data_IF_050511595282
#
_entry.id   IF_050511595282
#
_cell.length_a   1.000
_cell.length_b   1.000
_cell.length_c   1.000
_cell.angle_alpha   90.00
_cell.angle_beta   90.00
_cell.angle_gamma   90.00
#
_symmetry.space_group_name_H-M   'P 1'
#
loop_
_entity.id
_entity.type
_entity.pdbx_description
1 polymer ?
#
# COMPACT_ATOMS: atom_id res chain seq x y z
N UNK A 1 -5.41 -2.05 -19.05
CA UNK A 1 -4.78 -3.91 -18.83
C UNK A 1 -4.65 -4.29 -18.08
N UNK A 2 -4.94 -5.67 -17.92
CA UNK A 2 -5.04 -6.57 -16.57
C UNK A 2 -3.53 -6.79 -16.41
N UNK A 3 -3.18 -7.33 -15.38
CA UNK A 3 -1.83 -8.31 -14.83
C UNK A 3 -2.17 -9.11 -13.54
N UNK A 4 -2.17 -10.41 -14.07
CA UNK A 4 -2.51 -11.28 -12.81
C UNK A 4 -1.30 -11.75 -12.38
N UNK A 5 -1.34 -11.65 -10.89
CA UNK A 5 0.04 -11.77 -10.04
C UNK A 5 -0.36 -13.16 -8.81
N UNK A 6 -0.96 -14.29 -9.96
CA UNK A 6 -0.97 -15.41 -8.91
C UNK A 6 -0.23 -16.04 -7.97
N UNK A 7 0.69 -15.84 -8.05
CA UNK A 7 2.09 -15.93 -6.61
C UNK A 7 1.42 -14.81 -5.51
N UNK A 8 1.32 -13.98 -5.25
CA UNK A 8 0.35 -12.84 -4.58
C UNK A 8 -1.73 -12.97 -4.46
N UNK A 9 -1.81 -13.60 -5.17
CA UNK A 9 -3.38 -13.27 -5.08
C UNK A 9 -3.92 -12.09 -5.33
N UNK A 10 -3.69 -11.44 -6.39
CA UNK A 10 -4.52 -10.84 -6.89
C UNK A 10 -4.05 -10.43 -8.40
N UNK A 11 -5.34 -9.04 -8.43
CA UNK A 11 -4.98 -8.28 -10.14
C UNK A 11 -4.89 -7.25 -9.89
N UNK A 12 -3.90 -6.65 -10.82
CA UNK A 12 -3.59 -5.53 -11.12
C UNK A 12 -4.37 -4.74 -12.63
N UNK A 13 -5.22 -3.75 -12.45
CA UNK A 13 -5.68 -3.06 -13.67
C UNK A 13 -5.14 -1.81 -13.87
N UNK A 14 -4.22 -1.76 -14.70
CA UNK A 14 -3.77 -0.58 -15.14
C UNK A 14 -4.49 0.89 -15.54
N UNK A 15 -4.46 1.97 -14.86
CA UNK A 15 -5.02 3.03 -15.05
C UNK A 15 -4.29 4.29 -15.29
N UNK A 16 -3.34 4.51 -16.24
CA UNK A 16 -2.43 5.50 -16.96
C UNK A 16 -1.15 5.00 -15.79
N UNK A 17 -1.30 6.32 -14.97
CA UNK A 17 0.32 5.92 -14.06
C UNK A 17 -0.12 5.05 -13.26
N UNK A 18 -1.69 5.02 -12.57
CA UNK A 18 -1.71 4.20 -11.56
C UNK A 18 -2.54 3.11 -11.67
N UNK A 19 -1.98 2.04 -10.12
CA UNK A 19 -2.51 0.62 -10.52
C UNK A 19 -4.11 0.41 -9.37
N UNK A 20 -4.68 -0.29 -10.03
CA UNK A 20 -5.54 -0.95 -9.01
C UNK A 20 -5.70 -2.45 -8.58
N UNK A 21 -5.78 -2.68 -7.31
CA UNK A 21 -5.23 -4.09 -7.05
C UNK A 21 -6.79 -4.36 -6.42
N UNK A 22 -6.98 -5.77 -7.04
CA UNK A 22 -8.10 -6.96 -6.56
C UNK A 22 -7.45 -7.43 -5.81
N UNK A 23 -7.78 -7.62 -4.75
CA UNK A 23 -7.35 -8.72 -3.89
C UNK A 23 -8.54 -9.76 -3.47
N UNK A 24 -8.84 -10.66 -3.93
CA UNK A 24 -9.57 -11.96 -4.06
C UNK A 24 -9.36 -12.19 -2.40
N UNK A 25 -10.57 -12.10 -1.30
CA UNK A 25 -10.44 -12.75 -0.37
C UNK A 25 -9.80 -14.43 0.14
N UNK A 26 -10.24 -15.19 -0.84
CA UNK A 26 -9.73 -16.11 -0.75
C UNK A 26 -7.93 -17.07 -1.32
N UNK A 27 -7.55 -15.65 -1.72
CA UNK A 27 -6.18 -16.00 -1.96
C UNK A 27 -5.10 -15.26 -0.92
N UNK A 28 -3.94 -15.57 -1.25
CA UNK A 28 -3.06 -15.53 -0.50
C UNK A 28 -3.15 -14.47 0.62
N UNK A 29 -3.17 -13.20 0.03
CA UNK A 29 -3.20 -12.01 0.53
C UNK A 29 -4.13 -11.90 0.66
N UNK A 30 -5.70 -12.12 -0.17
CA UNK A 30 -6.38 -12.37 1.11
C UNK A 30 -7.01 -12.76 1.99
N UNK A 31 -6.82 -13.84 2.07
CA UNK A 31 -6.86 -14.98 3.08
C UNK A 31 -6.11 -14.32 4.59
N UNK A 32 -4.98 -13.97 4.15
CA UNK A 32 -4.11 -13.12 5.59
C UNK A 32 -4.83 -11.75 5.90
N UNK A 33 -6.04 -11.17 5.16
CA UNK A 33 -6.88 -9.86 5.18
C UNK A 33 -7.74 -10.06 6.55
N UNK A 34 -8.12 -11.22 6.80
CA UNK A 34 -9.01 -11.29 7.67
C UNK A 34 -10.92 -11.66 6.92
N UNK A 35 -11.61 -11.23 8.02
CA UNK A 35 -12.86 -11.60 7.30
C UNK A 35 -13.40 -10.95 6.01
N UNK A 36 -14.09 -11.66 5.34
CA UNK A 36 -14.11 -11.18 3.66
C UNK A 36 -15.15 -9.55 4.05
N UNK A 37 -15.21 -8.26 3.39
CA UNK A 37 -15.60 -6.94 3.59
C UNK A 37 -17.27 -7.57 3.17
N UNK A 38 -17.92 -7.00 3.66
CA UNK A 38 -19.74 -6.61 4.05
C UNK A 38 -20.30 -4.93 4.38
N UNK A 39 -21.51 -5.16 3.99
CA UNK A 39 -22.36 -3.73 4.12
C UNK A 39 -21.18 -3.15 5.06
N UNK A 40 -21.10 -3.47 6.18
CA UNK A 40 -20.27 -2.88 8.01
C UNK A 40 -18.56 -2.88 7.33
N UNK A 41 -18.05 -3.68 6.99
CA UNK A 41 -16.92 -4.07 6.95
C UNK A 41 -16.00 -3.43 5.71
N UNK A 42 -15.06 -3.29 5.96
CA UNK A 42 -13.77 -2.18 5.09
C UNK A 42 -13.43 -3.16 4.28
N UNK A 43 -13.66 -2.44 2.53
CA UNK A 43 -12.98 -2.91 1.98
C UNK A 43 -12.25 -2.77 0.77
N UNK A 44 -11.16 -1.22 1.39
CA UNK A 44 -10.42 -0.79 0.89
C UNK A 44 -8.94 -1.04 1.79
N UNK A 45 -8.51 -2.03 1.32
CA UNK A 45 -6.94 -2.49 2.06
C UNK A 45 -5.88 -1.22 2.38
N UNK A 46 -5.96 -0.33 1.34
CA UNK A 46 -5.12 0.68 1.53
C UNK A 46 -4.94 1.92 0.03
N UNK A 47 -4.63 2.50 0.33
CA UNK A 47 -4.08 3.67 -0.94
C UNK A 47 -2.56 4.44 -0.48
N UNK A 48 -2.24 4.55 -2.29
CA UNK A 48 -0.56 4.71 -1.68
C UNK A 48 -0.46 6.33 -2.60
N UNK A 49 0.14 6.86 -1.68
CA UNK A 49 1.00 8.40 -2.51
C UNK A 49 2.61 8.36 -2.61
N UNK A 50 2.63 8.71 -4.05
CA UNK A 50 4.24 8.87 -4.22
C UNK A 50 4.94 9.89 -3.78
N UNK A 51 5.95 9.67 -3.00
CA UNK A 51 6.53 10.88 -2.14
C UNK A 51 7.73 11.01 -2.99
N UNK A 52 8.14 12.27 -3.15
CA UNK A 52 9.74 12.19 -4.11
C UNK A 52 10.27 13.69 -3.59
N UNK A 53 11.22 14.32 -2.83
CA UNK A 53 12.47 12.90 -2.43
C UNK A 53 11.82 11.99 -1.25
N UNK A 54 12.19 10.91 -1.13
CA UNK A 54 11.55 9.80 -0.40
C UNK A 54 13.09 9.93 0.59
N UNK A 55 12.69 10.21 1.83
CA UNK A 55 13.94 10.10 2.70
C UNK A 55 12.86 9.63 3.58
N UNK A 56 13.20 8.17 3.86
CA UNK A 56 12.52 7.44 5.12
C UNK A 56 12.81 8.19 6.49
N UNK A 57 14.21 8.31 7.02
CA UNK A 57 13.86 8.56 8.46
C UNK A 57 13.47 10.34 8.80
N UNK A 58 13.39 10.93 7.73
CA UNK A 58 12.89 12.47 7.38
C UNK A 58 11.70 12.80 7.73
N UNK A 59 10.81 11.61 6.41
CA UNK A 59 9.46 11.09 6.77
C UNK A 59 8.93 10.54 8.25
N UNK A 60 9.36 9.48 8.88
CA UNK A 60 9.27 8.94 10.05
C UNK A 60 9.59 9.75 11.29
N UNK A 61 10.30 10.83 10.93
CA UNK A 61 10.29 11.90 11.95
C UNK A 61 9.35 13.00 12.09
N UNK A 62 9.05 13.46 10.53
CA UNK A 62 8.19 14.55 10.72
C UNK A 62 6.89 13.62 11.01
N UNK A 63 6.61 12.54 11.09
CA UNK A 63 5.12 11.91 11.19
C UNK A 63 5.08 11.81 12.78
N UNK A 64 6.47 11.77 13.58
CA UNK A 64 6.51 10.97 14.95
C UNK A 64 6.44 12.60 15.57
N UNK A 65 6.64 13.83 14.77
CA UNK A 65 6.23 15.07 15.54
C UNK A 65 4.65 15.37 15.85
N UNK A 66 3.82 14.52 14.67
CA UNK A 66 2.65 14.85 15.42
C UNK A 66 1.97 13.78 15.57
N UNK A 67 2.79 12.78 16.46
CA UNK A 67 1.62 11.83 17.01
C UNK A 67 1.86 10.53 15.98
N UNK A 68 2.19 10.50 15.01
CA UNK A 68 1.77 9.62 14.30
C UNK A 68 2.52 8.44 14.34
N UNK A 69 2.74 7.60 14.60
CA UNK A 69 4.11 6.03 14.71
C UNK A 69 4.22 5.52 13.18
N UNK A 70 5.21 5.31 12.66
CA UNK A 70 4.83 4.66 10.84
C UNK A 70 5.51 3.06 11.31
N UNK A 71 5.20 2.32 9.91
CA UNK A 71 5.20 1.17 10.27
C UNK A 71 6.86 1.29 9.63
N UNK A 72 8.11 -0.14 9.58
CA UNK A 72 9.26 -0.19 9.14
C UNK A 72 9.20 0.41 7.56
N UNK A 73 10.64 0.95 7.18
CA UNK A 73 10.17 0.60 5.62
C UNK A 73 10.60 -0.34 5.03
N UNK A 74 10.48 -0.32 3.58
CA UNK A 74 10.37 -1.88 3.10
C UNK A 74 10.71 -1.50 1.63
N UNK A 75 11.21 -2.75 1.05
CA UNK A 75 10.83 -2.32 -0.76
C UNK A 75 9.69 -3.14 -1.27
N UNK A 76 8.66 -2.44 -1.71
CA UNK A 76 7.34 -2.52 -2.34
C UNK A 76 7.32 -2.64 -3.58
N UNK A 77 6.26 -3.37 -4.41
CA UNK A 77 6.10 -3.01 -5.41
C UNK A 77 5.15 -2.00 -5.73
N UNK A 78 4.88 -1.02 -6.99
CA UNK A 78 3.42 -0.55 -6.71
C UNK A 78 3.84 -0.27 -8.36
N UNK A 79 3.18 1.18 -8.45
CA UNK A 79 2.60 1.33 -10.17
C UNK A 79 4.01 1.66 -11.44
N UNK A 80 4.90 1.90 -10.49
CA UNK A 80 6.28 2.34 -11.24
C UNK A 80 7.01 1.07 -11.02
N UNK A 81 6.76 0.30 -10.05
CA UNK A 81 7.86 -0.72 -9.79
C UNK A 81 8.26 -1.07 -8.73
N UNK A 82 9.63 -1.30 -7.91
CA UNK A 82 9.54 -1.93 -6.85
C UNK A 82 10.24 -0.38 -6.47
N UNK A 83 9.91 0.63 -4.94
CA UNK A 83 10.73 1.14 -4.69
C UNK A 83 10.39 1.51 -3.00
N UNK A 84 10.72 1.88 -2.45
CA UNK A 84 10.79 2.48 -0.85
C UNK A 84 9.84 2.54 -0.50
N UNK A 85 9.12 2.29 0.71
CA UNK A 85 7.58 2.52 1.06
C UNK A 85 7.67 1.99 2.57
N UNK A 86 6.56 3.24 3.09
CA UNK A 86 6.32 2.83 4.73
C UNK A 86 4.74 3.42 4.54
N UNK A 87 4.35 2.41 5.61
CA UNK A 87 2.64 2.34 5.70
C UNK A 87 2.13 3.44 7.10
N UNK A 88 1.36 3.77 7.44
CA UNK A 88 1.14 4.33 8.37
C UNK A 88 -0.55 4.72 8.63
N UNK A 89 -0.76 4.81 9.32
CA UNK A 89 -2.53 5.10 9.84
C UNK A 89 -2.83 6.34 9.71
N UNK A 90 -4.14 6.85 9.19
CA UNK A 90 -4.61 7.93 9.30
C UNK A 90 -5.63 8.14 10.74
N UNK A 91 -6.11 9.31 10.82
CA UNK A 91 -6.57 9.53 12.20
C UNK A 91 -8.36 8.15 11.82
N UNK A 92 -8.18 8.15 11.23
CA UNK A 92 -9.94 7.22 11.07
C UNK A 92 -9.38 5.66 11.17
N UNK A 93 -8.16 5.64 11.06
CA UNK A 93 -7.65 3.67 11.16
C UNK A 93 -7.52 3.38 9.42
N UNK A 94 -7.49 3.88 8.11
CA UNK A 94 -7.06 4.02 7.10
C UNK A 94 -5.49 3.56 7.10
N UNK A 95 -5.44 2.66 6.39
CA UNK A 95 -3.71 2.16 6.44
C UNK A 95 -3.50 3.21 4.91
N UNK A 96 -2.78 4.00 4.61
CA UNK A 96 -1.66 4.67 3.58
C UNK A 96 -0.40 4.78 3.93
N UNK A 97 -0.46 3.90 2.55
CA UNK A 97 1.28 3.87 2.18
C UNK A 97 1.61 5.14 1.46
N UNK A 98 2.98 5.42 1.93
CA UNK A 98 4.04 6.76 1.22
C UNK A 98 4.91 5.45 0.29
N UNK A 99 5.20 5.87 -0.57
CA UNK A 99 6.34 5.11 -1.80
C UNK A 99 6.97 6.42 -2.18
N UNK A 100 8.49 5.88 -2.44
CA UNK A 100 9.19 6.56 -3.56
C UNK A 100 9.28 6.18 -4.27
N UNK A 101 10.19 6.99 -5.19
CA UNK A 101 10.71 6.22 -6.70
C UNK A 101 10.97 4.93 -6.85
N UNK A 102 10.99 4.54 -7.62
CA UNK A 102 11.36 3.24 -8.17
C UNK A 102 13.15 3.08 -7.65
N UNK A 103 13.32 2.01 -7.44
CA UNK A 103 15.07 1.75 -7.42
C UNK A 103 15.80 1.13 -8.33
N UNK A 104 16.80 1.45 -8.70
CA UNK A 104 17.22 0.01 -9.98
C UNK A 104 18.33 -0.25 -9.46
#
# INVERSE_FOLDING_TARGET
MEERRDDLGLIQLRAGKSLLDLVPVTGKLGSAGGAAPGKEGRNLDHFCFRVEPFDAAAIVKQLAQHGIEAGAPAARNGAEGVGPSIYVLDPEGNVVELKGPIQN
#
